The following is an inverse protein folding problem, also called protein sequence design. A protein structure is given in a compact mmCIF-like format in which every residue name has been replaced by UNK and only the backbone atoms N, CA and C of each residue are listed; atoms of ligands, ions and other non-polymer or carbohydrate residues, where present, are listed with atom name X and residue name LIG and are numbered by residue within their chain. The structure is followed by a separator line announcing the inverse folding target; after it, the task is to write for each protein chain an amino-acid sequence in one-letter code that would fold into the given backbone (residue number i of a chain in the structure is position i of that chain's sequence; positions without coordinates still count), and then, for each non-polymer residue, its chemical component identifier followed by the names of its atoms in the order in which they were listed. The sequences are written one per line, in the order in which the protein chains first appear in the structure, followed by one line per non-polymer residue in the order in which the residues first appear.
data_IF_496252971634
#
_entry.id   IF_496252971634
#
_cell.length_a   1.000
_cell.length_b   1.000
_cell.length_c   1.000
_cell.angle_alpha   90.00
_cell.angle_beta   90.00
_cell.angle_gamma   90.00
#
_symmetry.space_group_name_H-M   'P 1'
#
loop_
_entity.id
_entity.type
_entity.pdbx_description
1 polymer ?
#
# COMPACT_ATOMS: atom_id res chain seq x y z
N UNK A 1 -46.96 16.91 -41.90
CA UNK A 1 -46.13 15.30 -42.42
C UNK A 1 -44.83 15.40 -42.21
N UNK A 2 -44.57 14.35 -41.58
CA UNK A 2 -43.10 14.29 -41.28
C UNK A 2 -42.19 15.61 -40.56
N UNK A 3 -41.38 15.25 -39.60
CA UNK A 3 -40.73 14.29 -38.42
C UNK A 3 -40.19 14.81 -37.66
N UNK A 4 -40.53 14.83 -36.59
CA UNK A 4 -38.90 15.10 -35.26
C UNK A 4 -38.16 14.03 -35.10
N UNK A 5 -36.80 14.36 -35.28
CA UNK A 5 -35.62 13.53 -35.22
C UNK A 5 -34.44 14.46 -35.00
N UNK A 6 -33.73 15.39 -34.47
CA UNK A 6 -32.47 15.90 -34.67
C UNK A 6 -32.17 16.63 -33.07
N UNK A 7 -32.44 15.90 -32.21
CA UNK A 7 -32.45 16.37 -30.68
C UNK A 7 -31.61 14.91 -29.78
N UNK A 8 -31.06 13.93 -30.24
CA UNK A 8 -30.83 13.03 -29.57
C UNK A 8 -29.39 12.23 -29.34
N UNK A 9 -28.76 12.78 -30.91
CA UNK A 9 -27.15 12.43 -30.98
C UNK A 9 -26.37 13.02 -30.07
N UNK A 10 -26.35 14.26 -29.76
CA UNK A 10 -25.23 14.84 -29.34
C UNK A 10 -25.12 14.59 -28.19
N UNK A 11 -25.73 13.60 -27.27
CA UNK A 11 -25.86 13.64 -25.65
C UNK A 11 -24.68 12.25 -25.51
N UNK A 12 -25.28 11.28 -26.13
CA UNK A 12 -24.31 10.14 -25.97
C UNK A 12 -23.10 10.13 -26.01
N UNK A 13 -22.09 11.22 -26.88
CA UNK A 13 -20.86 11.07 -27.92
C UNK A 13 -19.76 11.13 -26.39
N UNK A 14 -20.65 12.47 -25.48
CA UNK A 14 -19.59 13.20 -24.49
C UNK A 14 -19.66 12.46 -23.45
N UNK A 15 -20.77 10.99 -23.51
CA UNK A 15 -20.58 9.80 -22.19
C UNK A 15 -19.76 8.84 -22.51
N UNK A 16 -19.20 8.61 -23.77
CA UNK A 16 -18.17 7.59 -23.76
C UNK A 16 -16.75 7.97 -23.92
N UNK A 17 -16.54 9.27 -23.98
CA UNK A 17 -15.39 9.99 -23.83
C UNK A 17 -15.24 9.98 -22.30
N UNK A 18 -16.06 10.45 -21.75
CA UNK A 18 -16.08 10.66 -19.74
C UNK A 18 -15.33 9.30 -19.71
N UNK A 19 -16.20 8.28 -20.03
CA UNK A 19 -15.55 7.22 -19.64
C UNK A 19 -14.13 6.53 -19.88
N UNK A 20 -13.67 6.85 -20.91
CA UNK A 20 -12.34 5.90 -21.30
C UNK A 20 -11.23 6.23 -20.80
N UNK A 21 -11.23 8.32 -20.35
CA UNK A 21 -10.09 8.91 -19.04
C UNK A 21 -10.51 8.67 -17.94
N UNK A 22 -11.92 8.14 -17.60
CA UNK A 22 -11.90 7.62 -15.64
C UNK A 22 -10.93 6.03 -15.74
N UNK A 23 -10.61 5.48 -16.63
CA UNK A 23 -10.22 4.06 -16.27
C UNK A 23 -8.69 4.06 -16.72
N UNK A 24 -8.16 5.04 -17.27
CA UNK A 24 -6.50 5.42 -17.13
C UNK A 24 -6.12 5.60 -16.02
N UNK A 25 -6.23 6.48 -15.00
CA UNK A 25 -6.27 7.08 -13.43
C UNK A 25 -5.99 5.65 -12.56
N UNK A 26 -6.62 4.87 -12.96
CA UNK A 26 -6.64 3.48 -11.97
C UNK A 26 -5.25 2.52 -12.65
N UNK A 27 -5.08 2.89 -13.50
CA UNK A 27 -4.09 1.48 -14.13
C UNK A 27 -2.51 1.93 -14.09
N UNK A 28 -2.02 3.23 -14.21
CA UNK A 28 -1.29 3.53 -13.73
C UNK A 28 -1.07 3.57 -12.25
N UNK A 29 0.14 3.29 -11.62
CA UNK A 29 0.85 3.32 -10.37
C UNK A 29 0.21 2.92 -9.14
N UNK A 30 0.02 1.33 -9.33
CA UNK A 30 0.07 0.34 -8.74
C UNK A 30 2.01 0.62 -8.61
N UNK A 31 2.25 1.41 -8.00
CA UNK A 31 3.44 1.54 -8.15
C UNK A 31 4.41 0.68 -7.04
N UNK A 32 4.02 -0.38 -7.67
CA UNK A 32 5.52 -1.32 -6.92
C UNK A 32 7.04 -0.42 -6.51
N UNK A 33 6.65 -0.48 -4.75
CA UNK A 33 7.82 0.45 -4.31
C UNK A 33 9.10 0.76 -5.64
N UNK A 34 9.27 2.04 -5.82
CA UNK A 34 10.53 1.77 -6.35
C UNK A 34 11.85 0.95 -6.21
N UNK A 35 12.79 0.76 -7.06
CA UNK A 35 13.77 -0.29 -6.69
C UNK A 35 13.89 0.35 -5.35
N UNK A 36 14.71 -0.27 -3.95
CA UNK A 36 14.96 0.43 -3.27
C UNK A 36 16.90 1.01 -3.34
N UNK A 37 17.44 0.42 -5.10
CA UNK A 37 18.35 1.07 -5.53
C UNK A 37 18.17 2.49 -6.14
N UNK A 38 17.11 3.21 -6.06
CA UNK A 38 16.15 4.42 -6.92
C UNK A 38 15.44 5.02 -5.81
N UNK A 39 15.74 4.21 -5.33
CA UNK A 39 15.03 4.98 -3.65
C UNK A 39 16.01 5.95 -3.27
N UNK A 40 15.80 7.41 -3.03
CA UNK A 40 17.04 7.90 -2.95
C UNK A 40 17.31 8.22 -1.32
N UNK A 41 16.67 7.78 -0.40
CA UNK A 41 16.89 7.51 0.87
C UNK A 41 16.27 7.09 2.01
N UNK A 42 16.73 5.25 2.02
CA UNK A 42 16.41 4.81 3.36
C UNK A 42 16.27 5.61 4.71
N UNK A 43 15.12 5.66 5.27
CA UNK A 43 15.13 6.62 6.57
C UNK A 43 14.89 5.66 7.90
N UNK A 44 14.51 4.20 7.74
CA UNK A 44 13.99 3.00 8.74
C UNK A 44 14.25 1.81 8.47
N UNK A 45 14.98 1.07 9.12
CA UNK A 45 15.46 0.10 9.04
C UNK A 45 15.29 -0.67 10.14
N UNK A 46 14.54 -1.60 10.50
CA UNK A 46 14.30 -2.42 12.14
C UNK A 46 13.90 -3.57 11.67
N UNK A 47 14.92 -4.48 12.36
CA UNK A 47 14.13 -5.73 12.36
C UNK A 47 13.35 -6.55 13.93
N UNK A 48 12.26 -7.21 13.58
CA UNK A 48 11.51 -7.16 14.51
C UNK A 48 10.95 -8.89 14.29
N UNK A 49 11.20 -9.23 15.82
CA UNK A 49 10.79 -9.98 16.38
C UNK A 49 9.05 -10.48 16.12
N UNK A 50 8.40 -11.20 15.06
CA UNK A 50 7.03 -11.30 15.68
C UNK A 50 6.16 -13.06 16.64
N UNK A 51 6.07 -12.43 17.62
CA UNK A 51 5.44 -14.12 18.30
C UNK A 51 4.90 -14.80 17.65
N UNK A 52 4.71 -15.57 17.71
CA UNK A 52 3.35 -16.79 17.22
C UNK A 52 2.58 -16.48 17.76
N UNK A 53 0.97 -16.37 17.22
CA UNK A 53 0.21 -15.98 17.87
C UNK A 53 -0.39 -16.99 18.93
N UNK A 54 -0.77 -16.48 19.87
CA UNK A 54 -1.71 -17.59 21.22
C UNK A 54 -2.99 -18.68 20.17
N UNK A 55 -3.91 -17.38 19.86
CA UNK A 55 -4.85 -17.39 18.59
C UNK A 55 -5.08 -16.39 18.05
N UNK A 56 -5.80 -16.55 16.50
CA UNK A 56 -5.88 -16.21 15.40
C UNK A 56 -4.70 -15.65 14.80
N UNK A 57 -4.75 -14.20 14.72
CA UNK A 57 -3.69 -13.50 14.66
C UNK A 57 -2.94 -12.92 15.70
N UNK A 58 -1.74 -12.25 15.60
CA UNK A 58 -1.18 -11.29 15.94
C UNK A 58 -0.40 -9.46 15.64
N UNK A 59 -0.73 -8.92 16.16
CA UNK A 59 -0.80 -7.43 15.74
C UNK A 59 0.82 -6.67 16.34
N UNK A 60 1.81 -6.02 15.50
CA UNK A 60 2.68 -4.69 16.05
C UNK A 60 2.33 -3.94 15.34
N UNK A 61 2.71 -2.81 16.35
CA UNK A 61 2.43 -1.51 15.56
C UNK A 61 3.78 -1.01 16.01
N UNK A 62 4.57 -0.19 14.51
CA UNK A 62 5.78 0.56 14.36
C UNK A 62 5.76 2.09 14.39
N UNK A 63 6.35 2.77 15.13
CA UNK A 63 6.35 4.25 14.66
C UNK A 63 7.33 4.90 13.68
N UNK A 64 7.37 4.90 12.71
CA UNK A 64 8.22 5.51 11.72
C UNK A 64 8.24 6.97 11.95
N UNK A 65 9.45 7.48 12.57
CA UNK A 65 9.31 9.02 13.11
C UNK A 65 9.18 9.67 11.78
N UNK A 66 8.42 11.01 12.42
CA UNK A 66 8.15 12.07 11.62
C UNK A 66 9.35 12.80 10.57
N UNK A 67 9.51 12.20 9.38
CA UNK A 67 10.77 12.88 8.39
C UNK A 67 10.52 13.96 7.82
N UNK A 68 11.38 14.83 7.61
CA UNK A 68 11.29 16.72 6.91
C UNK A 68 10.34 15.82 5.00
N UNK A 69 10.51 14.57 4.89
CA UNK A 69 10.00 14.00 3.46
C UNK A 69 9.34 13.30 3.62
N UNK A 70 8.33 13.06 2.80
CA UNK A 70 7.54 12.11 2.43
C UNK A 70 7.97 11.09 2.70
N UNK A 71 7.24 9.50 3.29
CA UNK A 71 7.71 8.38 3.17
C UNK A 71 7.00 8.23 1.79
N UNK A 72 7.06 7.54 0.36
CA UNK A 72 7.38 6.95 -0.59
C UNK A 72 6.65 5.03 -0.72
N UNK A 73 7.35 4.70 0.21
CA UNK A 73 7.98 3.28 0.67
C UNK A 73 7.90 2.85 1.69
N UNK A 74 6.96 2.06 1.88
CA UNK A 74 7.61 0.69 2.86
C UNK A 74 7.52 -0.52 2.26
N UNK A 75 8.66 -0.97 2.52
CA UNK A 75 8.91 -2.71 2.41
C UNK A 75 8.93 -3.73 3.60
N UNK A 76 7.94 -4.51 3.69
CA UNK A 76 8.12 -5.72 4.99
C UNK A 76 8.66 -6.96 3.76
N UNK A 77 9.98 -7.65 4.34
CA UNK A 77 10.79 -8.43 4.61
C UNK A 77 10.46 -9.66 5.16
N UNK A 78 10.02 -10.96 4.93
CA UNK A 78 9.95 -11.98 5.72
C UNK A 78 11.21 -13.05 5.89
N UNK A 79 11.76 -13.16 6.89
CA UNK A 79 12.97 -13.62 6.99
C UNK A 79 12.71 -14.81 7.78
N UNK A 80 13.17 -16.27 7.03
CA UNK A 80 12.95 -17.55 7.61
C UNK A 80 11.53 -18.31 6.55
N UNK A 81 11.48 -19.60 7.13
CA UNK A 81 10.44 -20.63 6.31
C UNK A 81 9.40 -20.12 6.76
N UNK A 82 8.22 -19.68 6.31
CA UNK A 82 6.76 -19.23 6.29
C UNK A 82 6.08 -20.52 6.13
N UNK A 83 6.26 -21.85 7.26
CA UNK A 83 5.72 -22.90 6.76
C UNK A 83 4.10 -22.74 7.22
N UNK A 84 3.30 -21.97 7.25
CA UNK A 84 1.71 -21.63 7.22
C UNK A 84 1.75 -20.09 7.84
N UNK A 85 0.85 -19.46 7.40
CA UNK A 85 0.32 -18.48 7.66
C UNK A 85 0.66 -17.18 6.44
N UNK A 86 0.46 -15.81 7.04
CA UNK A 86 0.78 -14.39 5.92
C UNK A 86 1.10 -13.57 7.10
N UNK A 87 2.26 -12.71 6.67
CA UNK A 87 1.93 -11.26 6.97
C UNK A 87 1.70 -10.12 6.66
N UNK A 88 0.95 -9.36 6.52
CA UNK A 88 0.37 -8.24 5.94
C UNK A 88 0.58 -6.91 6.48
N UNK A 89 0.94 -5.71 6.22
CA UNK A 89 0.41 -4.44 6.69
C UNK A 89 -1.19 -4.17 6.30
N UNK A 90 -1.65 -4.38 8.11
CA UNK A 90 -3.24 -3.95 8.05
C UNK A 90 -3.47 -2.64 7.78
N UNK A 91 -2.91 -1.64 8.42
CA UNK A 91 -2.69 -0.16 8.32
C UNK A 91 -2.15 0.52 8.54
N UNK A 92 -1.97 1.99 7.90
CA UNK A 92 -0.79 3.36 7.46
C UNK A 92 -1.55 4.02 8.32
N UNK A 93 -1.18 4.78 9.12
CA UNK A 93 -1.58 6.48 10.18
C UNK A 93 -0.56 6.93 9.97
N UNK A 94 -0.84 8.32 10.34
CA UNK A 94 -0.44 9.78 10.59
C UNK A 94 -0.66 10.11 12.08
N UNK A 95 0.46 10.09 12.82
CA UNK A 95 0.74 10.71 14.10
C UNK A 95 0.77 12.10 14.21
N UNK A 96 1.29 12.84 15.19
CA UNK A 96 2.06 14.23 15.46
C UNK A 96 3.48 13.53 15.87
N UNK A 97 3.53 12.72 15.93
CA UNK A 97 5.01 12.01 15.96
C UNK A 97 5.46 11.12 15.37
N UNK A 98 4.64 10.90 13.71
CA UNK A 98 5.08 10.12 12.78
C UNK A 98 4.36 9.47 12.30
N UNK A 99 4.52 7.88 11.32
CA UNK A 99 3.56 7.21 10.88
C UNK A 99 3.57 5.83 11.74
N UNK A 100 2.40 5.64 11.65
CA UNK A 100 2.20 4.44 12.50
C UNK A 100 1.90 3.46 11.07
N UNK A 101 2.87 2.32 11.23
CA UNK A 101 1.99 1.07 10.46
C UNK A 101 2.01 0.18 11.57
N UNK A 102 1.08 -0.45 11.42
CA UNK A 102 0.02 -1.98 11.75
C UNK A 102 -0.09 -3.14 11.17
N UNK A 103 1.28 -3.92 11.82
CA UNK A 103 1.40 -5.24 11.19
C UNK A 103 0.02 -5.79 11.56
N UNK A 104 0.10 -7.47 10.58
CA UNK A 104 -1.13 -8.29 11.55
C UNK A 104 0.17 -9.52 10.98
N UNK A 105 0.17 -10.85 11.74
CA UNK A 105 0.36 -11.64 11.45
C UNK A 105 -0.46 -13.58 11.74
N UNK A 106 -0.11 -13.62 10.93
CA UNK A 106 -1.20 -15.17 11.26
C UNK A 106 -0.14 -16.07 11.32
N UNK A 107 1.51 -16.39 11.75
CA UNK A 107 2.34 -17.34 10.89
C UNK A 107 2.80 -17.96 12.13
N UNK A 108 2.19 -19.06 12.62
CA UNK A 108 2.08 -20.06 13.76
C UNK A 108 3.18 -20.09 14.20
N UNK A 109 4.22 -19.71 14.26
CA UNK A 109 5.67 -20.26 14.82
C UNK A 109 6.43 -19.30 15.31
N UNK A 110 5.68 -17.67 15.19
CA UNK A 110 6.61 -16.56 15.33
C UNK A 110 7.52 -16.25 13.76
N UNK A 111 7.64 -15.09 13.59
CA UNK A 111 8.72 -15.09 12.04
C UNK A 111 9.17 -13.72 12.24
N UNK A 112 10.33 -13.67 11.93
CA UNK A 112 11.56 -12.51 12.05
C UNK A 112 11.36 -11.68 10.55
N UNK A 113 11.00 -10.08 10.98
CA UNK A 113 10.65 -9.59 9.66
C UNK A 113 11.43 -7.98 9.28
N UNK A 114 11.94 -7.68 8.59
CA UNK A 114 12.38 -6.29 8.49
C UNK A 114 11.68 -5.69 8.06
N UNK A 115 11.40 -4.33 8.39
CA UNK A 115 11.26 -3.58 7.84
C UNK A 115 11.69 -2.11 6.75
N UNK A 116 11.47 -1.98 6.18
CA UNK A 116 12.35 -0.93 5.46
C UNK A 116 11.56 0.43 4.88
N UNK A 117 11.60 1.64 4.78
CA UNK A 117 11.05 2.92 5.30
C UNK A 117 11.84 3.54 3.89
N UNK A 118 11.25 4.19 2.92
CA UNK A 118 12.26 4.91 2.21
C UNK A 118 10.96 6.35 1.80
N UNK A 119 11.94 7.82 1.27
CA UNK A 119 11.37 8.76 0.77
C UNK A 119 12.23 8.91 -0.28
N UNK A 120 11.69 10.08 -0.71
CA UNK A 120 12.09 10.73 -2.40
C UNK A 120 13.23 11.54 -1.88
#
# INVERSE_FOLDING_TARGET
MISATTTMISKVIFYVFASSLVLQALAEDRALCPNPDTANHMVLKEELHLPAPSFGRTSKDILIPKMQKPITCITLTEYGNALSGSISIASIGTTPEGTVVRMVSSIKHGVDVEIVAYTE
#
